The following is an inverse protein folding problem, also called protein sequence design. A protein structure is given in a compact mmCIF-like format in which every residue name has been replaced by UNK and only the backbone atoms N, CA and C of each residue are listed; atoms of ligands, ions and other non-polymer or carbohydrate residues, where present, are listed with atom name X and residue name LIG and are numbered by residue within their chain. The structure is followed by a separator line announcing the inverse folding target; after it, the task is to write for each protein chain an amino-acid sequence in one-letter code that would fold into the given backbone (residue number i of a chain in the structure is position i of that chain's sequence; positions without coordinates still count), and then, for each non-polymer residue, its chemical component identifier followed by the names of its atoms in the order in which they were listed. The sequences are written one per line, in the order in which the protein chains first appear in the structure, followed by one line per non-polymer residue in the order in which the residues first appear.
data_IF_152245194920
#
_entry.id   IF_152245194920
#
_cell.length_a   1.000
_cell.length_b   1.000
_cell.length_c   1.000
_cell.angle_alpha   90.00
_cell.angle_beta   90.00
_cell.angle_gamma   90.00
#
_symmetry.space_group_name_H-M   'P 1'
#
loop_
_entity.id
_entity.type
_entity.pdbx_description
1 polymer ?
#
# COMPACT_ATOMS: atom_id res chain seq x y z
N UNK A 1 29.15 -18.85 55.34
CA UNK A 1 27.44 -18.80 55.03
C UNK A 1 28.51 -17.35 54.07
N UNK A 2 27.99 -17.69 52.95
CA UNK A 2 27.62 -16.03 52.06
C UNK A 2 27.67 -16.68 50.11
N UNK A 3 26.75 -17.59 49.92
CA UNK A 3 26.42 -17.84 48.12
C UNK A 3 24.71 -16.80 47.96
N UNK A 4 25.49 -15.62 47.46
CA UNK A 4 24.30 -14.76 47.17
C UNK A 4 23.62 -15.08 45.78
N UNK A 5 22.31 -15.29 46.20
CA UNK A 5 21.39 -15.58 45.57
C UNK A 5 21.22 -14.86 44.10
N UNK A 6 21.32 -15.06 42.69
CA UNK A 6 21.59 -13.97 41.73
C UNK A 6 20.18 -14.30 41.19
N UNK A 7 19.44 -13.65 41.75
CA UNK A 7 17.98 -13.71 41.16
C UNK A 7 17.55 -14.25 39.54
N UNK A 8 16.99 -15.19 39.12
CA UNK A 8 16.48 -15.47 37.75
C UNK A 8 16.27 -14.18 37.02
N UNK A 9 15.44 -13.17 36.96
CA UNK A 9 15.05 -12.27 36.90
C UNK A 9 15.59 -11.38 35.47
N UNK A 10 16.97 -11.04 36.03
CA UNK A 10 17.78 -9.94 35.32
C UNK A 10 18.48 -11.06 33.63
N UNK A 11 18.24 -11.87 33.86
CA UNK A 11 18.47 -12.94 32.27
C UNK A 11 17.55 -12.88 31.07
N UNK A 12 15.98 -13.07 32.11
CA UNK A 12 14.93 -12.97 31.41
C UNK A 12 14.34 -11.77 30.78
N UNK A 13 15.02 -10.93 31.86
CA UNK A 13 15.14 -9.14 31.25
C UNK A 13 16.01 -8.97 30.05
N UNK A 14 17.18 -9.18 30.18
CA UNK A 14 18.30 -9.07 29.42
C UNK A 14 18.47 -10.00 27.98
N UNK A 15 17.12 -10.94 27.87
CA UNK A 15 17.10 -11.65 26.84
C UNK A 15 16.30 -10.66 25.86
N UNK A 16 14.93 -10.23 26.94
CA UNK A 16 13.90 -9.48 26.18
C UNK A 16 14.12 -8.22 25.12
N UNK A 17 15.46 -7.48 26.14
CA UNK A 17 16.13 -6.25 25.40
C UNK A 17 16.67 -5.95 24.29
N UNK A 18 17.81 -7.68 24.42
CA UNK A 18 18.34 -8.38 23.36
C UNK A 18 17.88 -8.57 22.02
N UNK A 19 16.67 -9.13 22.10
CA UNK A 19 15.64 -9.09 20.88
C UNK A 19 15.14 -8.02 20.06
N UNK A 20 14.70 -7.00 21.21
CA UNK A 20 14.52 -5.99 20.82
C UNK A 20 15.11 -4.85 20.33
N UNK A 21 16.43 -4.95 21.00
CA UNK A 21 17.45 -4.07 20.10
C UNK A 21 17.86 -4.49 18.80
N UNK A 22 17.73 -6.22 18.34
CA UNK A 22 17.67 -6.40 16.88
C UNK A 22 16.78 -6.44 16.04
N UNK A 23 15.44 -6.10 16.58
CA UNK A 23 14.47 -5.37 15.77
C UNK A 23 14.63 -3.75 15.01
N UNK A 24 15.69 -3.24 16.09
CA UNK A 24 15.60 -1.46 15.56
C UNK A 24 17.10 -1.81 14.64
N UNK A 25 17.77 -2.35 14.13
CA UNK A 25 18.99 -2.58 13.31
C UNK A 25 18.42 -3.29 11.98
N UNK A 26 16.96 -2.87 11.63
CA UNK A 26 16.79 -3.27 10.23
C UNK A 26 17.89 -2.40 9.22
N UNK A 27 18.18 -3.39 7.71
CA UNK A 27 19.24 -2.33 7.24
C UNK A 27 18.24 -1.55 6.57
N UNK A 28 18.32 -0.31 5.96
CA UNK A 28 17.76 0.81 5.48
C UNK A 28 16.95 0.48 4.15
N UNK A 29 17.36 -0.46 3.32
CA UNK A 29 17.53 -1.26 2.20
C UNK A 29 16.22 -2.32 2.26
N UNK A 30 15.83 -3.33 3.77
CA UNK A 30 14.89 -3.18 3.88
C UNK A 30 13.45 -2.82 4.39
N UNK A 31 13.50 -1.32 4.89
CA UNK A 31 12.96 -0.42 5.45
C UNK A 31 12.42 -0.02 4.30
N UNK A 32 12.90 0.13 3.16
CA UNK A 32 12.57 0.74 2.00
C UNK A 32 11.63 -0.45 0.78
N UNK A 33 12.16 -1.41 0.87
CA UNK A 33 11.52 -2.62 0.44
C UNK A 33 10.27 -2.56 0.90
N UNK A 34 10.12 -3.08 2.11
CA UNK A 34 8.38 -2.82 2.95
C UNK A 34 7.74 -1.90 2.40
N UNK A 35 8.53 -0.65 2.67
CA UNK A 35 7.18 0.70 2.42
C UNK A 35 6.90 0.56 1.07
N UNK A 36 7.59 -0.14 -0.41
CA UNK A 36 7.39 -0.30 -1.58
C UNK A 36 6.07 -1.35 -0.89
N UNK A 37 6.11 -2.31 -0.69
CA UNK A 37 5.45 -3.57 -0.93
C UNK A 37 3.94 -3.20 0.14
N UNK A 38 3.85 -1.92 0.91
CA UNK A 38 3.30 -0.89 1.64
C UNK A 38 2.47 -0.71 0.48
N UNK A 39 2.76 0.14 -0.60
CA UNK A 39 1.92 1.13 -1.32
C UNK A 39 1.66 0.42 -2.35
N UNK A 40 2.13 -1.05 -2.65
CA UNK A 40 1.47 -2.01 -3.80
C UNK A 40 0.59 -3.13 -3.19
N UNK A 41 0.40 -3.12 -2.03
CA UNK A 41 -0.91 -3.43 -1.17
C UNK A 41 -1.82 -2.39 -1.05
N UNK A 42 -1.28 -1.05 -1.18
CA UNK A 42 -2.53 0.02 -0.86
C UNK A 42 -2.90 0.27 -2.41
N UNK A 43 -2.30 -0.45 -3.79
CA UNK A 43 -3.25 0.06 -4.97
C UNK A 43 -4.31 -1.13 -4.94
N UNK A 44 -3.98 -2.18 -4.08
CA UNK A 44 -5.17 -3.29 -4.44
C UNK A 44 -5.07 -3.98 -6.20
N UNK A 45 -3.75 -4.66 -6.45
CA UNK A 45 -3.71 -5.13 -7.86
C UNK A 45 -4.48 -6.24 -8.39
N UNK A 46 -5.43 -7.13 -7.56
CA UNK A 46 -6.28 -7.44 -7.91
C UNK A 46 -7.56 -6.72 -8.91
N UNK A 47 -7.86 -5.58 -7.84
CA UNK A 47 -8.67 -4.86 -8.57
C UNK A 47 -8.61 -4.00 -9.77
N UNK A 48 -7.26 -3.78 -9.68
CA UNK A 48 -6.92 -3.04 -10.90
C UNK A 48 -6.68 -4.38 -12.25
N UNK A 49 -6.73 -5.31 -12.04
CA UNK A 49 -6.12 -6.53 -12.82
C UNK A 49 -7.96 -6.62 -13.50
N UNK A 50 -8.90 -6.65 -12.73
CA UNK A 50 -10.25 -7.11 -13.20
C UNK A 50 -10.45 -5.73 -13.71
N UNK A 51 -10.05 -4.40 -13.51
CA UNK A 51 -10.31 -3.08 -14.14
C UNK A 51 -9.63 -3.20 -15.58
N UNK A 52 -8.42 -3.75 -15.78
CA UNK A 52 -7.62 -3.74 -16.73
C UNK A 52 -8.47 -4.40 -17.91
N UNK A 53 -8.82 -5.52 -17.56
CA UNK A 53 -9.54 -6.51 -18.07
C UNK A 53 -10.61 -6.30 -19.00
N UNK A 54 -11.64 -5.52 -18.15
CA UNK A 54 -12.77 -5.03 -18.64
C UNK A 54 -12.57 -3.90 -19.35
N UNK A 55 -11.26 -3.19 -19.08
CA UNK A 55 -11.30 -1.64 -19.95
C UNK A 55 -10.48 -2.52 -21.26
N UNK A 56 -9.52 -3.21 -21.52
CA UNK A 56 -9.47 -3.57 -22.68
C UNK A 56 -10.35 -4.37 -23.81
N UNK A 57 -11.04 -5.23 -23.08
CA UNK A 57 -12.50 -5.71 -23.58
C UNK A 57 -12.92 -4.43 -24.16
N UNK A 58 -13.41 -3.57 -23.37
CA UNK A 58 -14.23 -2.41 -23.95
C UNK A 58 -13.29 -2.00 -25.26
N UNK A 59 -12.39 -1.24 -25.09
CA UNK A 59 -11.25 -1.09 -25.81
C UNK A 59 -11.44 -1.58 -27.43
N UNK A 60 -11.21 -3.14 -27.33
CA UNK A 60 -11.09 -3.95 -28.34
C UNK A 60 -12.17 -4.00 -28.98
N UNK A 61 -13.54 -4.16 -28.28
CA UNK A 61 -14.75 -4.14 -29.10
C UNK A 61 -15.35 -2.40 -29.46
N UNK A 62 -14.97 -1.32 -28.58
CA UNK A 62 -15.47 -0.13 -29.05
C UNK A 62 -14.34 0.39 -30.24
N UNK A 63 -12.89 -0.12 -30.42
CA UNK A 63 -12.02 0.33 -31.67
C UNK A 63 -12.47 -0.80 -32.52
N UNK A 64 -13.03 -1.92 -32.30
CA UNK A 64 -13.34 -2.44 -33.56
C UNK A 64 -13.39 -1.70 -35.18
N UNK A 65 -12.24 -2.35 -35.88
CA UNK A 65 -11.93 -1.90 -37.23
C UNK A 65 -11.44 -0.47 -37.23
N UNK A 66 -10.50 -0.04 -36.19
CA UNK A 66 -10.31 1.06 -36.44
C UNK A 66 -8.20 0.85 -35.67
N UNK A 67 -7.66 1.45 -36.08
CA UNK A 67 -6.02 1.15 -35.37
C UNK A 67 -6.24 1.78 -34.54
N UNK A 68 -6.05 0.84 -32.80
CA UNK A 68 -5.87 1.62 -31.54
C UNK A 68 -4.49 1.77 -31.48
N UNK A 69 -4.13 3.26 -30.77
CA UNK A 69 -2.87 3.80 -30.87
C UNK A 69 -2.62 3.16 -29.58
N UNK A 70 -1.40 2.55 -29.45
CA UNK A 70 -0.82 2.26 -28.32
C UNK A 70 -0.48 2.93 -27.17
N UNK A 71 -0.20 3.81 -27.44
CA UNK A 71 -0.05 4.88 -26.61
C UNK A 71 -1.33 5.05 -26.17
N UNK A 72 -2.62 5.30 -26.43
CA UNK A 72 -3.78 5.83 -26.04
C UNK A 72 -4.37 4.24 -24.83
N UNK A 73 -3.83 3.38 -25.18
CA UNK A 73 -4.19 2.14 -24.04
C UNK A 73 -3.16 2.44 -23.24
N UNK A 74 -2.00 2.25 -23.26
CA UNK A 74 -1.15 2.41 -22.14
C UNK A 74 -1.50 3.76 -21.06
N UNK A 75 -2.15 4.98 -21.55
CA UNK A 75 -2.45 5.88 -20.99
C UNK A 75 -3.37 5.73 -19.78
N UNK A 76 -4.67 4.93 -20.89
CA UNK A 76 -5.67 4.60 -20.57
C UNK A 76 -5.65 3.41 -19.24
N UNK A 77 -5.05 2.33 -19.21
CA UNK A 77 -4.26 1.37 -18.00
C UNK A 77 -3.54 2.36 -17.16
N UNK A 78 -2.71 3.08 -17.69
CA UNK A 78 -1.78 3.41 -16.29
C UNK A 78 -3.17 4.67 -15.31
N UNK A 79 -3.51 5.93 -16.20
CA UNK A 79 -4.53 6.37 -15.56
C UNK A 79 -5.57 5.60 -15.05
N UNK A 80 -6.22 4.61 -15.41
CA UNK A 80 -6.97 4.08 -14.31
C UNK A 80 -6.43 3.93 -13.51
N UNK A 81 -5.34 2.72 -13.50
CA UNK A 81 -4.35 2.50 -12.28
C UNK A 81 -4.43 3.47 -11.06
N UNK A 82 -3.65 4.43 -11.56
CA UNK A 82 -3.57 5.63 -10.43
C UNK A 82 -4.96 5.86 -9.93
N UNK A 83 -6.23 6.68 -10.75
CA UNK A 83 -7.64 6.31 -10.18
C UNK A 83 -8.15 5.71 -8.88
N UNK A 84 -7.98 3.96 -9.37
CA UNK A 84 -8.20 2.88 -8.45
C UNK A 84 -7.28 3.25 -7.18
N UNK A 85 -5.75 3.31 -7.21
CA UNK A 85 -5.01 3.57 -5.95
C UNK A 85 -5.28 4.79 -5.40
N UNK A 86 -5.52 5.88 -5.93
CA UNK A 86 -5.75 6.91 -5.25
C UNK A 86 -7.67 6.89 -4.44
N UNK A 87 -8.29 6.00 -5.33
CA UNK A 87 -9.73 5.93 -4.47
C UNK A 87 -9.53 5.31 -3.37
N UNK A 88 -8.35 3.71 -3.62
CA UNK A 88 -8.35 2.51 -2.53
C UNK A 88 -7.42 3.56 -1.08
N UNK A 89 -6.68 4.76 -1.78
CA UNK A 89 -5.45 4.97 -0.64
C UNK A 89 -6.58 6.31 0.63
N UNK A 90 -7.40 7.15 -0.60
CA UNK A 90 -8.55 7.80 0.00
C UNK A 90 -9.58 7.56 1.36
N UNK A 91 -10.13 6.02 0.87
CA UNK A 91 -11.01 5.23 1.34
C UNK A 91 -10.62 4.96 2.78
N UNK A 92 -9.20 4.56 2.66
CA UNK A 92 -9.04 3.75 3.46
C UNK A 92 -7.85 4.83 4.76
N UNK A 93 -7.78 5.87 4.23
CA UNK A 93 -7.44 7.78 5.05
C UNK A 93 -8.58 8.28 6.01
N UNK A 94 -10.11 7.84 4.82
CA UNK A 94 -11.42 7.91 5.78
C UNK A 94 -11.74 7.46 6.86
N UNK A 95 -11.81 6.02 6.66
CA UNK A 95 -12.67 4.83 7.12
C UNK A 95 -11.23 4.61 8.42
N UNK A 96 -10.37 5.26 8.51
CA UNK A 96 -9.28 4.42 9.27
C UNK A 96 -9.65 4.14 10.90
N UNK A 97 -10.02 4.81 11.28
CA UNK A 97 -10.35 4.74 12.54
C UNK A 97 -11.37 3.55 12.74
N UNK A 98 -12.55 3.53 12.18
CA UNK A 98 -13.25 2.44 12.13
C UNK A 98 -12.87 0.96 11.65
N UNK A 99 -12.23 1.10 10.57
CA UNK A 99 -11.09 0.07 9.95
C UNK A 99 -10.12 -0.66 10.81
N UNK A 100 -9.65 0.07 11.69
CA UNK A 100 -8.98 -0.23 12.95
C UNK A 100 -9.71 -1.39 14.08
N UNK A 101 -10.78 -1.31 14.20
CA UNK A 101 -11.86 -2.31 15.05
C UNK A 101 -12.30 -3.48 14.56
N UNK A 102 -11.90 -3.71 12.81
CA UNK A 102 -12.74 -4.50 12.38
C UNK A 102 -11.30 -5.54 12.06
N UNK A 103 -12.34 -6.59 12.52
CA UNK A 103 -11.01 -8.22 12.34
C UNK A 103 -10.54 -8.12 10.34
N UNK A 104 -11.84 -7.96 9.43
CA UNK A 104 -11.64 -7.88 8.13
C UNK A 104 -10.89 -6.81 7.26
N UNK A 105 -10.34 -5.74 8.05
CA UNK A 105 -10.00 -4.31 7.69
C UNK A 105 -9.01 -3.68 8.80
N UNK A 106 -8.49 -4.70 9.85
CA UNK A 106 -7.55 -4.01 10.56
C UNK A 106 -5.91 -3.92 9.80
N UNK A 107 -5.76 -5.32 9.50
CA UNK A 107 -4.92 -5.46 8.40
C UNK A 107 -4.09 -4.51 7.53
N UNK A 108 -5.18 -3.96 7.19
CA UNK A 108 -4.87 -2.60 5.94
C UNK A 108 -4.00 -1.71 6.31
N UNK A 109 -3.11 -0.90 5.14
CA UNK A 109 -1.83 -0.34 5.50
C UNK A 109 -2.15 0.49 6.44
N UNK A 110 -3.20 1.45 5.99
CA UNK A 110 -3.62 2.75 6.92
C UNK A 110 -4.20 2.70 8.46
N UNK A 111 -5.35 1.47 8.44
CA UNK A 111 -5.72 1.12 9.72
C UNK A 111 -4.98 0.25 11.04
N UNK A 112 -3.93 -0.73 10.25
CA UNK A 112 -2.33 -1.09 10.81
C UNK A 112 -1.59 -0.40 11.39
N UNK A 113 -1.97 1.47 10.86
CA UNK A 113 -0.56 1.88 10.89
C UNK A 113 0.58 1.91 10.17
N UNK A 114 0.81 1.24 9.35
CA UNK A 114 2.02 1.22 8.89
C UNK A 114 1.84 2.49 7.43
N UNK A 115 0.83 2.94 6.95
CA UNK A 115 0.84 3.88 6.38
C UNK A 115 0.23 5.41 7.52
N UNK A 116 0.79 6.05 7.52
CA UNK A 116 -0.14 7.33 8.24
C UNK A 116 -1.33 7.89 7.63
N UNK A 117 -2.39 8.25 8.22
CA UNK A 117 -3.79 8.61 7.82
C UNK A 117 -3.26 9.93 6.77
N UNK A 118 -2.33 10.53 7.24
CA UNK A 118 -1.94 11.89 6.04
C UNK A 118 -1.31 11.58 5.51
N UNK A 119 -0.48 10.47 5.47
CA UNK A 119 0.21 10.28 4.30
C UNK A 119 -0.43 9.15 3.17
N UNK A 120 -1.94 8.51 3.99
CA UNK A 120 -2.25 7.98 2.56
C UNK A 120 -3.32 9.26 2.08
N UNK A 121 -3.64 10.37 2.83
CA UNK A 121 -4.40 11.85 1.83
C UNK A 121 -3.67 12.56 0.88
N UNK A 122 -2.30 12.42 1.34
CA UNK A 122 -0.88 13.20 0.31
C UNK A 122 -0.92 12.52 -0.89
N UNK A 123 -0.82 10.58 -0.57
CA UNK A 123 0.00 9.79 -1.89
C UNK A 123 -1.88 9.69 -2.76
N UNK A 124 -2.95 9.88 -2.02
CA UNK A 124 -4.38 9.76 -3.02
C UNK A 124 -4.44 10.73 -3.60
N UNK A 125 -4.63 11.92 -3.13
CA UNK A 125 -4.07 13.02 -4.28
C UNK A 125 -3.42 13.35 -5.31
N UNK A 126 -1.77 12.92 -4.81
CA UNK A 126 -1.09 12.95 -5.78
C UNK A 126 -1.51 11.72 -6.98
N UNK A 127 -1.74 10.16 -6.42
CA UNK A 127 -2.09 9.88 -7.41
C UNK A 127 -3.51 10.12 -8.60
N UNK A 128 -4.82 10.82 -7.58
CA UNK A 128 -5.65 11.09 -8.63
C UNK A 128 -5.28 12.19 -9.42
N UNK A 129 -4.70 13.08 -9.22
CA UNK A 129 -4.07 14.21 -10.12
C UNK A 129 -3.79 13.68 -11.05
N UNK A 130 -2.33 12.62 -10.99
CA UNK A 130 -1.51 12.12 -12.04
C UNK A 130 -2.40 11.53 -13.04
N UNK A 131 -3.15 10.65 -12.57
CA UNK A 131 -4.22 9.80 -13.26
C UNK A 131 -5.15 10.34 -14.15
N UNK A 132 -5.49 11.94 -13.88
CA UNK A 132 -6.18 12.80 -15.05
C UNK A 132 -5.36 13.40 -15.84
N UNK A 133 -4.18 13.65 -15.36
CA UNK A 133 -3.16 14.34 -15.90
C UNK A 133 -2.74 13.06 -17.27
N UNK A 134 -2.59 12.18 -16.90
CA UNK A 134 -2.34 10.84 -17.89
C UNK A 134 -3.37 10.99 -19.07
N UNK A 135 -5.09 10.81 -18.49
CA UNK A 135 -5.90 10.35 -19.42
C UNK A 135 -5.86 11.89 -20.23
N UNK A 136 -5.49 13.09 -19.84
CA UNK A 136 -5.63 14.60 -20.66
C UNK A 136 -4.67 14.35 -22.02
N UNK A 137 -3.38 13.52 -21.75
CA UNK A 137 -2.14 14.13 -22.29
C UNK A 137 -1.88 12.75 -23.15
N UNK A 138 -2.56 11.74 -23.21
CA UNK A 138 -2.35 10.74 -24.07
C UNK A 138 -3.83 10.38 -25.00
#
# INVERSE_FOLDING_TARGET
MHKRLQSPTRFRYNRGVKTAQRAFSMPTAMVRIQKLRTYWLLSKPRVTLLVWLTTVAGLVLGGWGQSLEGGLILATLIGSWLVIASANALNQAIEWRYDALMVRTATRPIPSGSVSPLEGWSVGIVWGVAGVLVWRGG
#
